data_IF_360713165697
#
_entry.id   IF_360713165697
#
_cell.length_a   1.000
_cell.length_b   1.000
_cell.length_c   1.000
_cell.angle_alpha   90.00
_cell.angle_beta   90.00
_cell.angle_gamma   90.00
#
_symmetry.space_group_name_H-M   'P 1'
#
loop_
_entity.id
_entity.type
_entity.pdbx_description
1 polymer ?
#
# COMPACT_ATOMS: atom_id res chain seq x y z
N UNK A 1 48.53 27.76 2.87
CA UNK A 1 48.17 26.41 2.58
C UNK A 1 47.66 25.68 4.31
N UNK A 2 46.10 25.93 4.19
CA UNK A 2 45.24 24.68 5.17
C UNK A 2 44.35 24.34 4.24
N UNK A 3 44.43 22.99 3.80
CA UNK A 3 43.62 22.10 3.42
C UNK A 3 42.64 21.55 4.24
N UNK A 4 41.45 22.34 5.09
CA UNK A 4 41.07 21.32 5.46
C UNK A 4 39.21 22.30 5.64
N UNK A 5 38.42 22.42 4.45
CA UNK A 5 37.10 23.15 4.32
C UNK A 5 36.39 21.79 3.97
N UNK A 6 36.68 20.68 3.06
CA UNK A 6 35.76 19.81 2.12
C UNK A 6 34.82 18.89 3.25
N UNK A 7 34.95 18.77 4.58
CA UNK A 7 34.25 17.60 6.05
C UNK A 7 33.51 18.52 6.50
N UNK A 8 33.37 19.82 6.84
CA UNK A 8 31.87 21.01 7.50
C UNK A 8 31.11 20.84 6.37
N UNK A 9 31.23 20.69 4.88
CA UNK A 9 30.07 20.65 4.34
C UNK A 9 29.35 19.47 4.29
N UNK A 10 29.57 17.95 4.85
CA UNK A 10 29.26 17.23 4.83
C UNK A 10 27.83 16.89 6.27
N UNK A 11 28.29 18.19 7.04
CA UNK A 11 27.51 17.60 8.10
C UNK A 11 26.28 18.71 8.12
N UNK A 12 26.15 19.26 7.32
CA UNK A 12 25.19 20.53 7.21
C UNK A 12 24.09 20.66 6.55
N UNK A 13 24.09 19.68 5.10
CA UNK A 13 23.07 19.06 4.23
C UNK A 13 21.98 19.04 4.73
N UNK A 14 21.81 18.11 6.17
CA UNK A 14 20.55 17.29 6.26
C UNK A 14 19.69 18.27 6.48
N UNK A 15 19.21 18.65 6.25
CA UNK A 15 17.65 20.11 6.53
C UNK A 15 16.91 20.30 5.65
N UNK A 16 17.10 19.38 3.69
CA UNK A 16 16.11 19.72 3.32
C UNK A 16 15.54 18.44 2.61
N UNK A 17 15.73 17.32 3.02
CA UNK A 17 14.76 16.61 2.59
C UNK A 17 13.80 15.98 3.17
N UNK A 18 12.31 16.26 2.86
CA UNK A 18 10.90 15.91 3.31
C UNK A 18 11.53 14.80 4.08
N UNK A 19 10.16 14.58 4.82
CA UNK A 19 10.54 13.29 5.48
C UNK A 19 10.23 12.05 4.63
N UNK A 20 11.20 11.15 3.97
CA UNK A 20 10.68 10.03 3.52
C UNK A 20 9.97 10.00 4.46
N UNK A 21 8.45 9.47 3.99
CA UNK A 21 7.53 8.50 4.61
C UNK A 21 7.97 7.35 3.92
N UNK A 22 8.87 6.59 3.90
CA UNK A 22 9.25 5.20 3.50
C UNK A 22 7.96 4.63 3.58
N UNK A 23 7.33 3.59 2.55
CA UNK A 23 6.45 2.77 2.86
C UNK A 23 6.78 1.83 3.24
N UNK A 24 5.85 1.47 4.62
CA UNK A 24 6.35 0.20 5.63
C UNK A 24 5.89 -1.28 4.85
N UNK A 25 7.13 -1.65 4.21
CA UNK A 25 7.14 -2.92 3.67
C UNK A 25 6.55 -3.71 4.29
N UNK A 26 7.24 -3.71 5.70
CA UNK A 26 6.68 -5.31 6.26
C UNK A 26 5.03 -5.32 6.06
N UNK A 27 4.44 -4.20 6.76
CA UNK A 27 2.91 -3.63 6.77
C UNK A 27 2.39 -4.25 5.38
N UNK A 28 2.98 -3.59 4.43
CA UNK A 28 2.65 -3.81 2.68
C UNK A 28 2.61 -5.07 2.41
N UNK A 29 3.53 -6.17 2.88
CA UNK A 29 3.73 -7.85 2.66
C UNK A 29 2.65 -8.69 3.45
N UNK A 30 2.48 -8.20 4.82
CA UNK A 30 0.94 -8.33 5.56
C UNK A 30 -0.03 -7.93 4.57
N UNK A 31 -0.51 -7.34 4.65
CA UNK A 31 -1.43 -6.40 4.05
C UNK A 31 -2.05 -7.46 2.17
N UNK A 32 -0.69 -7.16 1.74
CA UNK A 32 -0.90 -8.18 0.34
C UNK A 32 -1.37 -9.81 0.44
N UNK A 33 -0.30 -10.36 1.60
CA UNK A 33 -0.66 -11.76 2.60
C UNK A 33 -2.46 -11.77 2.51
N UNK A 34 -3.13 -10.93 3.08
CA UNK A 34 -4.07 -11.18 3.58
C UNK A 34 -5.09 -10.62 2.26
N UNK A 35 -5.07 -10.04 1.02
CA UNK A 35 -5.09 -9.54 0.14
C UNK A 35 -5.53 -10.98 -1.03
N UNK A 36 -4.33 -12.00 -0.88
CA UNK A 36 -4.06 -12.96 -1.60
C UNK A 36 -5.08 -14.03 -0.93
N UNK A 37 -5.35 -13.96 0.33
CA UNK A 37 -5.89 -15.12 0.91
C UNK A 37 -7.26 -14.82 0.61
N UNK A 38 -7.97 -13.56 1.15
CA UNK A 38 -9.41 -13.51 0.44
C UNK A 38 -9.33 -13.51 -1.28
N UNK A 39 -8.50 -13.58 -2.12
CA UNK A 39 -8.72 -13.80 -3.48
C UNK A 39 -8.81 -15.18 -3.82
N UNK A 40 -7.95 -15.88 -2.82
CA UNK A 40 -7.95 -17.66 -3.29
C UNK A 40 -9.47 -18.10 -2.80
N UNK A 41 -9.72 -17.44 -1.51
CA UNK A 41 -11.23 -18.46 -1.07
C UNK A 41 -12.53 -17.69 -2.11
N UNK A 42 -12.51 -17.31 -2.70
CA UNK A 42 -13.24 -16.88 -3.63
C UNK A 42 -12.82 -16.82 -5.26
N UNK A 43 -11.90 -17.01 -5.97
CA UNK A 43 -11.66 -16.70 -7.07
C UNK A 43 -11.88 -18.41 -7.77
N UNK A 44 -12.39 -19.50 -7.14
CA UNK A 44 -13.38 -20.56 -7.99
C UNK A 44 -14.64 -20.31 -8.08
N UNK A 45 -15.16 -19.26 -7.60
CA UNK A 45 -16.66 -19.09 -7.36
C UNK A 45 -16.78 -17.82 -8.21
N UNK A 46 -16.43 -16.91 -8.19
CA UNK A 46 -16.51 -15.55 -8.76
C UNK A 46 -15.65 -15.31 -10.01
N UNK A 47 -16.21 -14.84 -11.18
CA UNK A 47 -15.26 -14.48 -12.37
C UNK A 47 -14.59 -13.05 -12.47
N UNK A 48 -15.08 -12.19 -11.78
CA UNK A 48 -14.88 -11.32 -11.34
C UNK A 48 -13.82 -10.85 -10.11
N UNK A 49 -13.49 -12.42 -9.26
CA UNK A 49 -12.71 -12.46 -8.28
C UNK A 49 -11.31 -12.49 -8.95
N UNK A 50 -11.61 -13.65 -10.15
CA UNK A 50 -10.63 -13.69 -11.27
C UNK A 50 -9.89 -12.77 -11.56
N UNK A 51 -10.48 -12.08 -12.21
CA UNK A 51 -10.33 -10.79 -12.83
C UNK A 51 -9.23 -9.96 -11.99
N UNK A 52 -9.89 -9.33 -11.16
CA UNK A 52 -9.03 -8.70 -10.18
C UNK A 52 -7.88 -9.20 -9.25
N UNK A 53 -7.01 -10.54 -9.48
CA UNK A 53 -6.47 -11.15 -9.20
C UNK A 53 -5.70 -10.94 -10.39
N UNK A 54 -6.21 -11.16 -11.61
CA UNK A 54 -4.86 -11.33 -12.93
C UNK A 54 -4.41 -9.74 -13.17
N UNK A 55 -5.68 -8.63 -12.31
CA UNK A 55 -5.25 -7.19 -13.00
C UNK A 55 -4.19 -6.99 -11.51
N UNK A 56 -4.54 -7.23 -10.01
CA UNK A 56 -3.67 -6.68 -9.26
C UNK A 56 -2.37 -7.80 -8.51
N UNK A 57 -1.78 -8.86 -9.19
CA UNK A 57 -1.13 -9.70 -9.05
C UNK A 57 0.26 -9.10 -9.45
N UNK A 58 0.60 -7.86 -10.41
CA UNK A 58 1.74 -7.85 -10.27
C UNK A 58 2.50 -6.60 -9.32
N UNK A 59 1.25 -6.00 -8.90
CA UNK A 59 1.56 -5.41 -7.41
C UNK A 59 2.20 -6.16 -6.30
N UNK A 60 0.63 -7.32 -6.16
CA UNK A 60 1.28 -8.32 -5.21
C UNK A 60 2.64 -9.01 -5.13
N UNK A 61 3.01 -9.34 -6.63
CA UNK A 61 4.24 -9.69 -6.43
C UNK A 61 5.41 -9.06 -6.02
N UNK A 62 5.16 -7.81 -6.68
CA UNK A 62 6.36 -6.45 -6.25
C UNK A 62 6.18 -6.24 -4.88
N UNK A 63 5.15 -6.32 -4.09
CA UNK A 63 4.76 -6.20 -2.74
C UNK A 63 5.32 -7.48 -1.66
N UNK A 64 5.81 -8.45 -2.04
CA UNK A 64 6.36 -9.32 -1.58
C UNK A 64 7.36 -9.72 -1.61
N UNK A 65 7.96 -9.04 -2.44
CA UNK A 65 9.58 -9.36 -3.02
C UNK A 65 9.97 -8.32 -2.41
N UNK A 66 8.96 -6.94 -1.89
CA UNK A 66 10.11 -5.85 -1.10
C UNK A 66 10.14 -5.38 -2.27
N UNK A 67 10.25 -4.94 -3.34
CA UNK A 67 10.39 -4.55 -4.65
C UNK A 67 9.34 -3.40 -5.35
N UNK A 68 8.51 -2.83 -4.59
CA UNK A 68 7.78 -1.18 -4.62
C UNK A 68 8.72 -0.29 -4.18
N UNK A 69 10.32 0.50 -4.68
CA UNK A 69 10.62 1.18 -5.00
C UNK A 69 10.13 2.67 -4.19
N UNK A 70 8.54 3.22 -4.60
CA UNK A 70 8.12 4.12 -4.27
C UNK A 70 6.60 4.03 -4.02
N UNK A 71 5.93 4.99 -3.54
CA UNK A 71 4.31 5.15 -3.68
C UNK A 71 3.87 5.25 -4.61
N UNK A 72 2.94 4.70 -4.57
CA UNK A 72 1.61 4.71 -5.86
C UNK A 72 0.49 5.58 -5.60
N UNK A 73 0.26 6.19 -7.01
CA UNK A 73 -0.80 7.36 -6.64
C UNK A 73 -2.13 6.12 -6.87
N UNK A 74 -3.38 6.99 -5.94
CA UNK A 74 -4.66 5.37 -5.79
C UNK A 74 -5.29 5.55 -7.34
N UNK A 75 -4.57 6.29 -8.48
CA UNK A 75 -5.27 6.06 -9.69
C UNK A 75 -4.25 5.07 -10.47
N UNK A 76 -3.04 4.66 -10.12
CA UNK A 76 -2.33 3.77 -10.58
C UNK A 76 -2.75 2.31 -10.21
N UNK A 77 -3.39 2.00 -9.65
CA UNK A 77 -3.32 0.84 -8.79
C UNK A 77 -4.86 0.51 -9.33
N UNK A 78 -4.42 -0.65 -9.75
CA UNK A 78 -6.04 -1.06 -10.72
C UNK A 78 -6.94 -2.13 -9.85
N UNK A 79 -8.08 -2.27 -10.65
CA UNK A 79 -8.87 -3.09 -9.67
C UNK A 79 -10.27 -2.81 -9.07
N UNK A 80 -9.84 -1.26 -8.72
CA UNK A 80 -11.38 0.02 -7.99
C UNK A 80 -12.84 -0.59 -8.13
N UNK A 81 -12.67 -0.38 -9.74
CA UNK A 81 -13.67 -0.44 -10.57
C UNK A 81 -14.58 -1.65 -10.20
N UNK A 82 -14.06 -2.86 -10.15
CA UNK A 82 -14.64 -4.25 -10.11
C UNK A 82 -15.31 -3.99 -8.63
N UNK A 83 -14.89 -3.19 -7.55
CA UNK A 83 -15.59 -3.20 -6.47
C UNK A 83 -17.31 -2.37 -6.73
N UNK A 84 -16.85 -1.21 -7.30
CA UNK A 84 -18.09 -0.39 -8.11
C UNK A 84 -19.50 -0.63 -8.99
N UNK A 85 -18.09 -1.37 -9.91
CA UNK A 85 -19.32 -1.53 -11.01
C UNK A 85 -19.59 -3.28 -11.50
N UNK A 86 -18.86 -4.20 -10.90
CA UNK A 86 -18.24 -5.33 -11.34
C UNK A 86 -19.06 -6.51 -9.78
N UNK A 87 -19.67 -5.28 -8.94
CA UNK A 87 -20.21 -6.23 -7.47
C UNK A 87 -19.46 -6.77 -6.78
N UNK A 88 -18.34 -6.35 -6.65
CA UNK A 88 -17.47 -7.02 -5.84
C UNK A 88 -17.24 -6.25 -4.34
N UNK A 89 -17.76 -5.39 -4.09
CA UNK A 89 -18.79 -4.21 -2.58
C UNK A 89 -19.36 -5.99 -2.06
N UNK A 90 -20.25 -6.49 -2.29
CA UNK A 90 -20.81 -7.66 -2.48
C UNK A 90 -19.89 -8.56 -1.03
N UNK A 91 -18.76 -8.87 -1.29
CA UNK A 91 -18.01 -9.33 -0.50
C UNK A 91 -16.76 -8.22 0.46
N UNK A 92 -17.65 -8.23 1.52
CA UNK A 92 -17.02 -7.17 2.34
C UNK A 92 -15.32 -7.44 3.29
N UNK A 93 -15.00 -8.81 3.15
CA UNK A 93 -13.72 -9.02 3.72
C UNK A 93 -12.59 -9.05 2.42
N UNK A 94 -12.85 -8.92 1.25
CA UNK A 94 -12.11 -8.95 -0.29
C UNK A 94 -12.14 -7.47 -0.29
N UNK A 95 -13.13 -6.41 -0.17
CA UNK A 95 -13.12 -4.65 -0.54
C UNK A 95 -12.16 -4.48 1.03
N UNK A 96 -12.36 -4.89 2.13
CA UNK A 96 -11.77 -4.25 2.97
C UNK A 96 -9.86 -4.53 3.16
N UNK A 97 -9.63 -5.70 2.38
CA UNK A 97 -8.40 -6.31 2.03
C UNK A 97 -7.75 -5.72 1.12
N UNK A 98 -8.31 -5.22 0.08
CA UNK A 98 -7.94 -4.31 -0.83
C UNK A 98 -7.86 -2.89 -0.23
N UNK A 99 -8.34 -2.45 0.33
CA UNK A 99 -8.51 -1.18 0.96
C UNK A 99 -7.37 -0.96 1.30
N UNK A 100 -7.20 -1.88 2.81
CA UNK A 100 -5.68 -1.68 3.54
C UNK A 100 -4.52 -1.83 2.44
N UNK A 101 -4.33 -2.73 1.44
CA UNK A 101 -3.56 -3.17 0.98
C UNK A 101 -2.99 -1.73 0.01
N UNK A 102 -3.89 -0.64 -0.68
CA UNK A 102 -4.24 0.46 -1.51
C UNK A 102 -3.32 1.53 -0.10
N UNK A 103 -3.90 1.72 0.84
CA UNK A 103 -3.52 2.70 1.81
C UNK A 103 -1.57 2.29 1.90
N UNK A 104 -1.22 1.15 2.21
CA UNK A 104 -0.31 1.04 2.05
C UNK A 104 0.63 1.24 0.97
N UNK A 105 0.32 0.80 -0.54
CA UNK A 105 0.34 0.88 -1.31
C UNK A 105 1.18 2.63 -1.77
N UNK A 106 0.00 3.26 -0.94
CA UNK A 106 -0.46 5.22 -1.22
C UNK A 106 0.64 5.85 -0.36
N UNK A 107 1.55 5.34 0.68
CA UNK A 107 2.39 5.32 1.60
C UNK A 107 1.60 5.35 2.92
N UNK A 108 0.71 4.33 3.05
CA UNK A 108 0.41 3.71 4.59
C UNK A 108 -0.84 4.95 5.24
N UNK A 109 -1.10 4.37 6.26
CA UNK A 109 -2.21 5.65 6.76
C UNK A 109 -1.66 6.66 7.46
N UNK A 110 -2.27 7.61 7.00
CA UNK A 110 -1.90 9.14 7.68
C UNK A 110 -1.98 8.36 9.35
N UNK A 111 -0.87 9.48 10.30
CA UNK A 111 -1.34 9.86 11.36
C UNK A 111 -2.80 10.16 11.51
N UNK A 112 -3.30 10.97 10.89
CA UNK A 112 -4.83 11.48 11.10
C UNK A 112 -5.29 10.76 10.63
N UNK A 113 -5.72 9.39 9.93
CA UNK A 113 -6.88 8.59 9.57
C UNK A 113 -6.47 7.41 10.78
N UNK A 114 -5.12 7.34 11.27
CA UNK A 114 -5.42 6.68 12.13
C UNK A 114 -5.61 6.85 13.52
N UNK A 115 -5.73 7.97 13.99
CA UNK A 115 -6.52 9.00 15.26
C UNK A 115 -7.87 9.00 14.43
N UNK A 116 -8.30 9.36 13.51
CA UNK A 116 -10.03 9.38 13.12
C UNK A 116 -10.60 7.82 12.96
N UNK A 117 -9.79 6.81 12.92
CA UNK A 117 -10.38 5.21 12.93
C UNK A 117 -10.05 5.00 14.50
N UNK A 118 -9.52 5.50 14.99
CA UNK A 118 -9.13 4.83 16.41
C UNK A 118 -10.29 6.00 17.59
N UNK A 119 -10.61 6.81 16.87
CA UNK A 119 -12.13 8.18 17.41
C UNK A 119 -13.44 7.29 17.03
N UNK A 120 -13.31 6.87 15.88
CA UNK A 120 -14.75 6.32 15.16
C UNK A 120 -15.50 4.54 15.65
N UNK A 121 -14.21 3.89 15.97
CA UNK A 121 -14.02 2.45 16.70
C UNK A 121 -13.83 1.98 18.23
N UNK A 122 -14.24 2.96 18.62
CA UNK A 122 -14.37 2.62 20.07
C UNK A 122 -15.49 1.12 20.44
N UNK A 123 -14.85 0.58 20.94
CA UNK A 123 -15.19 -0.34 21.93
C UNK A 123 -16.97 -0.71 21.97
#
# INVERSE_FOLDING_TARGET
MKFNSALEYINHASLLAPPEVYMDIEKLKQKTQKLREAIEDLEKSDRVVEKLRIEIEPLMTLAESGMIPVKLQWRDIPGRYLFTEESLQQYPLLEHAFAEFRIELTGGETPLLRKLKSEMGGE
#
